data_IF_418446745269
#
_entry.id   IF_418446745269
#
_cell.length_a   1.000
_cell.length_b   1.000
_cell.length_c   1.000
_cell.angle_alpha   90.00
_cell.angle_beta   90.00
_cell.angle_gamma   90.00
#
_symmetry.space_group_name_H-M   'P 1'
#
loop_
_entity.id
_entity.type
_entity.pdbx_description
1 polymer ?
#
# COMPACT_ATOMS: atom_id res chain seq x y z
N UNK A 1 -10.54 14.89 39.74
CA UNK A 1 -11.09 14.80 37.88
C UNK A 1 -9.92 14.22 37.27
N UNK A 2 -9.50 12.71 37.48
CA UNK A 2 -8.89 11.84 36.54
C UNK A 2 -9.18 12.13 34.62
N UNK A 3 -8.47 12.43 34.21
CA UNK A 3 -8.53 12.23 32.88
C UNK A 3 -7.82 11.72 32.26
N UNK A 4 -8.58 10.31 31.64
CA UNK A 4 -8.12 8.71 31.57
C UNK A 4 -7.13 8.61 30.59
N UNK A 5 -6.05 7.89 31.13
CA UNK A 5 -5.07 7.19 30.23
C UNK A 5 -5.72 7.30 28.52
N UNK A 6 -6.80 6.75 28.30
CA UNK A 6 -7.53 6.67 27.53
C UNK A 6 -7.19 7.62 26.57
N UNK A 7 -7.49 9.06 27.30
CA UNK A 7 -7.87 10.47 26.11
C UNK A 7 -5.87 10.55 25.73
N UNK A 8 -5.50 10.64 26.67
CA UNK A 8 -4.14 10.86 26.55
C UNK A 8 -3.28 10.26 25.49
N UNK A 9 -4.03 8.70 25.26
CA UNK A 9 -3.35 7.65 24.13
C UNK A 9 -4.39 8.07 23.28
N UNK A 10 -5.75 7.97 23.02
CA UNK A 10 -6.39 9.16 21.67
C UNK A 10 -5.76 10.26 21.35
N UNK A 11 -5.11 10.96 21.90
CA UNK A 11 -4.78 12.49 21.59
C UNK A 11 -3.36 11.82 21.11
N UNK A 12 -2.22 11.40 21.41
CA UNK A 12 -1.08 11.24 21.18
C UNK A 12 -1.22 10.14 19.70
N UNK A 13 -2.30 9.11 20.09
CA UNK A 13 -2.42 8.54 18.16
C UNK A 13 -2.77 9.26 17.34
N UNK A 14 -3.82 10.69 17.84
CA UNK A 14 -4.37 11.23 16.84
C UNK A 14 -3.46 12.50 15.92
N UNK A 15 -2.31 13.04 17.07
CA UNK A 15 -1.44 13.81 16.56
C UNK A 15 -0.28 12.89 16.12
N UNK A 16 0.00 11.66 15.81
CA UNK A 16 1.03 11.14 14.77
C UNK A 16 0.82 11.02 14.19
N UNK A 17 -0.87 10.19 13.83
CA UNK A 17 -1.09 9.68 12.43
C UNK A 17 -0.98 11.42 11.52
N UNK A 18 -0.94 12.65 11.91
CA UNK A 18 -0.73 13.59 11.12
C UNK A 18 0.54 14.19 11.32
N UNK A 19 1.30 13.82 11.60
CA UNK A 19 2.52 14.27 11.42
C UNK A 19 3.60 14.13 10.15
N UNK A 20 3.14 14.85 8.84
CA UNK A 20 3.43 14.83 8.31
C UNK A 20 4.95 14.87 7.66
N UNK A 21 5.26 15.99 8.68
CA UNK A 21 6.98 16.51 8.78
C UNK A 21 7.86 15.22 8.99
N UNK A 22 7.28 13.83 9.04
CA UNK A 22 8.67 12.84 9.08
C UNK A 22 8.20 12.13 8.23
N UNK A 23 7.42 12.24 7.25
CA UNK A 23 7.01 11.00 6.48
C UNK A 23 8.26 11.53 5.03
N UNK A 24 9.35 11.50 5.20
CA UNK A 24 10.48 11.87 3.85
C UNK A 24 10.06 11.14 2.62
N UNK A 25 9.98 9.65 3.15
CA UNK A 25 10.17 8.87 1.45
C UNK A 25 8.59 9.03 1.08
N UNK A 26 7.55 8.99 1.45
CA UNK A 26 6.07 9.41 1.02
C UNK A 26 6.38 10.90 0.47
N UNK A 27 6.82 11.93 0.81
CA UNK A 27 7.20 12.85 -0.16
C UNK A 27 7.93 12.92 -1.38
N UNK A 28 8.87 12.23 -0.92
CA UNK A 28 9.80 11.83 -2.45
C UNK A 28 9.38 10.60 -3.44
N UNK A 29 8.10 9.83 -2.97
CA UNK A 29 7.30 9.15 -3.93
C UNK A 29 6.59 9.83 -4.75
N UNK A 30 5.66 10.62 -3.83
CA UNK A 30 4.93 11.56 -4.27
C UNK A 30 5.75 13.08 -5.70
N UNK A 31 6.43 13.10 -4.71
CA UNK A 31 7.03 13.91 -5.90
C UNK A 31 7.71 13.42 -6.99
N UNK A 32 7.81 12.05 -7.14
CA UNK A 32 8.72 11.23 -8.52
C UNK A 32 7.68 11.02 -9.34
N UNK A 33 5.95 10.79 -8.87
CA UNK A 33 5.30 10.24 -9.19
C UNK A 33 4.78 11.57 -10.09
N UNK A 34 4.72 12.61 -9.52
CA UNK A 34 4.05 13.98 -10.23
C UNK A 34 5.23 14.04 -11.39
N UNK A 35 6.53 14.15 -10.97
CA UNK A 35 7.40 14.44 -11.94
C UNK A 35 7.62 14.31 -13.13
N UNK A 36 7.87 12.49 -12.70
CA UNK A 36 7.37 11.46 -14.08
C UNK A 36 5.66 11.72 -14.98
N UNK A 37 5.08 12.03 -14.39
CA UNK A 37 3.88 12.38 -14.77
C UNK A 37 3.62 13.58 -15.22
N UNK A 38 3.90 14.48 -15.42
CA UNK A 38 4.33 16.06 -16.02
C UNK A 38 5.65 15.66 -17.06
N UNK A 39 5.81 14.96 -17.03
CA UNK A 39 7.57 13.90 -18.20
C UNK A 39 6.64 13.78 -19.51
N UNK A 40 5.93 12.95 -18.95
CA UNK A 40 4.61 12.08 -19.57
C UNK A 40 4.39 13.23 -20.77
N UNK A 41 3.93 14.06 -20.58
CA UNK A 41 3.14 15.32 -21.36
C UNK A 41 3.96 16.04 -22.58
N UNK A 42 5.54 15.93 -22.20
CA UNK A 42 6.57 16.13 -23.58
C UNK A 42 7.53 15.32 -24.00
N UNK A 43 7.24 14.07 -23.99
CA UNK A 43 7.52 12.81 -24.56
C UNK A 43 6.32 12.32 -25.18
N UNK A 44 5.30 12.66 -26.13
CA UNK A 44 4.46 11.93 -26.38
C UNK A 44 4.72 11.70 -28.31
N UNK A 45 4.36 10.34 -28.33
CA UNK A 45 4.82 9.54 -29.84
C UNK A 45 3.48 9.40 -30.29
N UNK A 46 3.42 9.87 -31.35
CA UNK A 46 1.84 9.77 -32.14
C UNK A 46 2.04 8.54 -33.06
N UNK A 47 1.67 7.61 -32.82
CA UNK A 47 1.08 6.00 -33.15
C UNK A 47 0.28 6.03 -34.49
N UNK A 48 1.16 5.79 -35.93
CA UNK A 48 0.63 6.09 -37.22
C UNK A 48 -1.07 5.70 -37.41
N UNK A 49 -1.87 6.13 -38.03
CA UNK A 49 -3.36 5.81 -37.34
C UNK A 49 -3.59 4.69 -38.21
N UNK A 50 -3.20 3.84 -39.36
CA UNK A 50 -3.53 2.78 -39.84
C UNK A 50 -2.75 1.07 -38.61
N UNK A 51 -3.21 1.27 -37.50
CA UNK A 51 -2.94 0.29 -36.97
C UNK A 51 -4.05 0.35 -35.58
N UNK A 52 -3.95 1.39 -35.27
CA UNK A 52 -4.87 1.77 -33.42
C UNK A 52 -5.75 2.91 -34.05
N UNK A 53 -6.60 3.49 -33.49
CA UNK A 53 -7.07 4.40 -32.93
C UNK A 53 -6.47 5.66 -32.56
N UNK A 54 -5.73 6.74 -32.61
CA UNK A 54 -5.20 7.30 -32.47
C UNK A 54 -4.73 7.34 -30.82
N UNK A 55 -3.76 6.60 -30.28
CA UNK A 55 -3.77 6.37 -28.86
C UNK A 55 -2.72 7.23 -28.58
N UNK A 56 -2.51 8.80 -27.98
CA UNK A 56 -1.42 9.35 -27.68
C UNK A 56 -0.69 8.75 -26.55
N UNK A 57 0.43 8.05 -26.95
CA UNK A 57 1.14 7.15 -25.77
C UNK A 57 2.49 8.16 -25.37
N UNK A 58 3.11 8.22 -24.40
CA UNK A 58 3.97 8.90 -23.92
C UNK A 58 5.17 7.82 -24.12
N UNK A 59 5.98 8.38 -24.35
CA UNK A 59 7.65 7.20 -24.41
C UNK A 59 7.92 6.33 -22.58
N UNK A 60 7.15 7.47 -21.64
CA UNK A 60 7.73 6.90 -20.79
C UNK A 60 6.85 5.68 -20.24
N UNK A 61 5.36 5.50 -21.16
CA UNK A 61 4.87 4.84 -20.43
C UNK A 61 5.19 3.34 -21.75
N UNK A 62 5.10 3.72 -22.80
CA UNK A 62 5.83 2.56 -23.66
C UNK A 62 6.81 1.59 -23.43
N UNK A 63 7.73 2.44 -22.71
CA UNK A 63 8.91 1.33 -21.81
C UNK A 63 8.80 1.10 -20.64
N UNK A 64 7.96 1.79 -19.68
CA UNK A 64 7.87 2.00 -18.31
C UNK A 64 6.63 1.29 -18.00
N UNK A 65 5.37 0.71 -18.80
CA UNK A 65 4.22 0.26 -18.30
C UNK A 65 4.37 -1.01 -18.19
N UNK A 66 4.03 -2.04 -17.40
CA UNK A 66 3.90 -3.34 -16.82
C UNK A 66 2.88 -4.00 -17.70
N UNK A 67 3.23 -5.09 -18.48
CA UNK A 67 2.19 -6.38 -19.37
C UNK A 67 3.21 -7.63 -18.78
N UNK A 68 2.13 -8.58 -18.76
CA UNK A 68 2.84 -9.88 -18.82
C UNK A 68 3.88 -10.22 -20.00
N UNK A 69 3.06 -9.70 -21.00
CA UNK A 69 3.76 -10.60 -22.47
C UNK A 69 5.46 -9.49 -22.37
N UNK A 70 5.49 -7.89 -22.13
CA UNK A 70 6.37 -7.35 -22.08
C UNK A 70 7.43 -7.63 -21.01
N UNK A 71 7.02 -8.25 -19.91
CA UNK A 71 8.08 -8.68 -18.97
C UNK A 71 8.49 -9.60 -19.48
N UNK A 72 7.65 -10.44 -19.46
CA UNK A 72 7.91 -11.89 -19.77
C UNK A 72 8.69 -12.73 -20.86
N UNK A 73 7.90 -12.10 -21.71
CA UNK A 73 8.64 -12.59 -23.09
C UNK A 73 9.36 -11.78 -23.67
N UNK A 74 8.97 -10.82 -23.86
CA UNK A 74 10.33 -9.81 -24.69
C UNK A 74 11.61 -9.49 -23.35
N UNK A 75 11.64 -10.08 -21.70
CA UNK A 75 12.31 -10.21 -20.74
C UNK A 75 12.31 -8.54 -20.21
N UNK A 76 11.23 -7.41 -20.49
CA UNK A 76 11.48 -6.49 -20.03
C UNK A 76 11.81 -6.30 -18.27
N UNK A 77 12.33 -6.86 -17.66
CA UNK A 77 11.87 -7.01 -16.12
C UNK A 77 12.06 -5.74 -15.46
N UNK A 78 12.13 -4.86 -15.92
CA UNK A 78 11.78 -3.45 -14.75
C UNK A 78 11.10 -2.96 -15.26
N UNK A 79 9.66 -3.07 -15.93
CA UNK A 79 8.57 -2.57 -16.02
C UNK A 79 7.94 -3.30 -14.67
N UNK A 80 8.14 -4.30 -13.72
CA UNK A 80 8.13 -4.64 -12.61
C UNK A 80 8.02 -3.85 -11.44
N UNK A 81 8.73 -2.73 -11.96
CA UNK A 81 8.97 -1.46 -10.70
C UNK A 81 8.57 -0.34 -11.23
N UNK A 82 9.14 0.10 -12.85
CA UNK A 82 8.87 1.07 -13.23
C UNK A 82 7.14 1.57 -13.34
N UNK A 83 6.75 0.77 -13.79
CA UNK A 83 5.19 0.37 -14.09
C UNK A 83 4.43 1.46 -12.54
N UNK A 84 4.70 1.09 -11.34
CA UNK A 84 4.65 1.55 -10.15
C UNK A 84 4.19 3.35 -9.78
N UNK A 85 5.02 3.65 -11.31
CA UNK A 85 5.62 5.22 -11.10
C UNK A 85 4.28 6.21 -12.04
N UNK A 86 4.09 5.30 -13.07
CA UNK A 86 3.08 5.92 -13.99
C UNK A 86 1.83 5.83 -13.69
N UNK A 87 1.79 6.78 -14.76
CA UNK A 87 -0.34 7.01 -14.25
C UNK A 87 -0.80 7.31 -15.40
N UNK A 88 -1.93 6.68 -16.18
CA UNK A 88 -2.71 7.05 -17.14
C UNK A 88 -3.38 8.51 -17.14
N UNK A 89 -3.86 8.96 -16.35
CA UNK A 89 -4.35 10.33 -16.51
C UNK A 89 -4.47 10.84 -14.80
N UNK A 90 -4.88 12.39 -15.26
CA UNK A 90 -4.63 13.06 -13.53
C UNK A 90 -5.71 12.36 -12.59
N UNK A 91 -6.76 12.16 -12.17
CA UNK A 91 -7.68 11.49 -11.78
C UNK A 91 -7.13 9.93 -11.30
N UNK A 92 -6.24 9.64 -12.27
CA UNK A 92 -5.66 8.86 -11.30
C UNK A 92 -4.38 8.59 -10.38
N UNK A 93 -3.72 9.54 -11.10
CA UNK A 93 -2.05 9.94 -10.30
C UNK A 93 -2.85 10.41 -8.92
N UNK A 94 -3.92 11.83 -9.19
CA UNK A 94 -4.21 12.26 -7.75
C UNK A 94 -5.08 11.69 -7.13
N UNK A 95 -5.96 10.93 -7.53
CA UNK A 95 -6.32 10.07 -5.99
C UNK A 95 -5.33 8.94 -5.67
N UNK A 96 -4.50 8.53 -6.26
CA UNK A 96 -3.32 7.39 -6.21
C UNK A 96 -2.33 8.80 -5.15
N UNK A 97 -1.75 9.50 -5.36
CA UNK A 97 -1.03 10.58 -4.59
C UNK A 97 -2.02 11.26 -2.91
N UNK A 98 -3.50 11.16 -3.07
CA UNK A 98 -4.04 10.98 -1.72
C UNK A 98 -3.94 10.05 -1.18
N UNK A 99 -4.24 8.67 -1.65
CA UNK A 99 -4.14 8.23 -0.90
C UNK A 99 -2.68 7.47 -0.13
N UNK A 100 -1.28 7.38 -0.89
CA UNK A 100 -0.24 7.75 -0.46
C UNK A 100 0.30 8.82 0.65
N UNK A 101 -0.87 10.06 0.51
CA UNK A 101 -0.47 11.34 1.67
C UNK A 101 -0.74 10.30 2.63
N UNK A 102 -2.32 10.14 2.71
CA UNK A 102 -2.87 9.63 3.85
C UNK A 102 -2.68 8.33 4.64
N UNK A 103 -2.41 7.51 3.78
CA UNK A 103 -2.04 6.21 4.40
C UNK A 103 -0.60 5.68 4.51
N UNK A 104 0.12 6.31 3.82
CA UNK A 104 1.90 6.22 3.82
C UNK A 104 2.82 6.66 5.20
N UNK A 105 2.66 7.69 5.80
CA UNK A 105 3.33 8.38 6.52
C UNK A 105 3.19 7.33 7.94
N UNK A 106 1.75 7.11 8.31
CA UNK A 106 1.84 6.03 9.21
C UNK A 106 2.33 4.95 9.62
N UNK A 107 2.57 4.45 8.06
CA UNK A 107 3.71 3.19 7.91
C UNK A 107 5.17 3.44 7.70
N UNK A 108 5.25 4.16 7.47
CA UNK A 108 6.47 4.71 7.08
C UNK A 108 7.12 5.28 8.50
N UNK A 109 5.95 5.91 9.07
CA UNK A 109 6.29 6.34 10.83
C UNK A 109 6.96 4.87 11.57
N UNK A 110 6.26 4.08 11.39
CA UNK A 110 6.36 2.49 11.79
C UNK A 110 7.53 1.64 11.48
N UNK A 111 7.76 1.99 9.75
CA UNK A 111 9.17 0.66 9.27
C UNK A 111 10.06 1.58 9.49
N UNK A 112 10.17 2.90 9.59
CA UNK A 112 11.02 4.08 8.90
C UNK A 112 11.57 3.90 7.25
N UNK A 113 12.25 4.70 7.36
CA UNK A 113 12.26 5.58 5.70
C UNK A 113 12.71 4.13 4.67
N UNK A 114 13.53 3.28 5.18
CA UNK A 114 14.31 2.51 3.95
C UNK A 114 13.48 0.99 4.07
N UNK A 115 12.92 0.79 5.23
CA UNK A 115 12.16 -0.62 5.05
C UNK A 115 10.22 0.03 4.42
N UNK A 116 10.25 1.23 4.44
CA UNK A 116 8.78 1.81 3.88
C UNK A 116 9.22 1.81 2.64
N UNK A 117 10.00 2.10 1.84
CA UNK A 117 10.47 2.03 0.42
C UNK A 117 10.16 0.89 -0.36
N UNK A 118 11.52 -0.11 0.66
CA UNK A 118 11.64 -1.72 0.04
C UNK A 118 10.05 -2.41 0.19
N UNK A 119 9.27 -1.99 1.35
CA UNK A 119 7.64 -2.26 1.19
C UNK A 119 6.63 -1.93 0.00
N UNK A 120 6.46 -0.33 -0.17
CA UNK A 120 6.07 -0.29 -1.60
C UNK A 120 6.87 -0.78 -2.79
N UNK A 121 7.78 -0.93 -2.85
CA UNK A 121 8.32 -1.46 -3.95
C UNK A 121 7.83 -2.99 -4.23
N UNK A 122 8.02 -3.38 -2.64
CA UNK A 122 7.50 -5.17 -3.40
C UNK A 122 6.10 -5.39 -3.06
N UNK A 123 5.24 -4.24 -2.70
CA UNK A 123 3.65 -4.47 -2.81
C UNK A 123 3.44 -4.45 -4.59
N UNK A 124 4.20 -3.57 -5.16
CA UNK A 124 3.73 -3.12 -6.25
C UNK A 124 4.16 -4.44 -7.41
N UNK A 125 5.38 -4.73 -7.00
CA UNK A 125 5.90 -5.75 -7.46
C UNK A 125 5.10 -7.41 -7.71
N UNK A 126 4.51 -7.62 -6.09
CA UNK A 126 3.70 -8.51 -5.99
C UNK A 126 2.26 -8.49 -6.59
N UNK A 127 1.66 -7.29 -7.04
CA UNK A 127 0.43 -6.91 -7.47
C UNK A 127 1.24 -7.20 -8.83
N UNK A 128 1.58 -6.75 -9.09
CA UNK A 128 1.98 -7.34 -11.46
C UNK A 128 1.52 -8.93 -10.94
N UNK A 129 2.57 -9.73 -10.17
CA UNK A 129 3.27 -10.85 -10.38
C UNK A 129 1.66 -11.59 -10.27
N UNK A 130 0.81 -11.23 -9.41
CA UNK A 130 -0.75 -11.57 -8.93
C UNK A 130 -1.63 -11.61 -10.20
N UNK A 131 -1.89 -10.30 -10.67
CA UNK A 131 -2.27 -10.09 -11.89
C UNK A 131 -1.89 -11.11 -13.06
N UNK A 132 -0.50 -11.33 -13.34
CA UNK A 132 -0.63 -12.70 -14.24
C UNK A 132 -1.02 -13.99 -13.66
N UNK A 133 -0.56 -14.01 -11.99
CA UNK A 133 -0.85 -15.38 -12.12
C UNK A 133 -2.39 -16.09 -12.64
N UNK A 134 -3.46 -15.08 -12.17
CA UNK A 134 -5.04 -14.95 -12.23
C UNK A 134 -5.07 -14.91 -13.93
N UNK A 135 -4.27 -14.18 -14.77
CA UNK A 135 -4.53 -14.28 -16.13
C UNK A 135 -4.11 -15.66 -16.53
N UNK A 136 -2.64 -16.25 -16.16
CA UNK A 136 -2.47 -17.30 -16.71
C UNK A 136 -2.87 -18.84 -15.70
N UNK A 137 -3.88 -18.59 -15.07
CA UNK A 137 -5.11 -19.44 -14.18
C UNK A 137 -6.27 -19.53 -15.14
N UNK A 138 -6.50 -18.73 -16.07
CA UNK A 138 -7.15 -18.47 -17.14
C UNK A 138 -8.63 -17.19 -16.07
N UNK A 139 -8.62 -16.51 -15.58
CA UNK A 139 -9.38 -15.85 -15.04
C UNK A 139 -9.85 -14.68 -15.95
N UNK A 140 -9.14 -14.45 -16.87
CA UNK A 140 -9.39 -12.90 -17.58
C UNK A 140 -9.16 -13.64 -19.39
N UNK A 141 -9.33 -12.98 -20.28
CA UNK A 141 -9.36 -13.22 -22.04
C UNK A 141 -7.83 -13.16 -22.17
N UNK A 142 -6.94 -14.10 -23.21
CA UNK A 142 -5.93 -14.17 -23.45
C UNK A 142 -5.67 -13.05 -24.01
N UNK A 143 -5.59 -12.20 -24.40
CA UNK A 143 -5.25 -10.70 -24.67
C UNK A 143 -4.92 -9.69 -23.43
N UNK A 144 -5.51 -10.34 -22.38
CA UNK A 144 -5.38 -9.35 -21.11
C UNK A 144 -3.49 -9.24 -21.13
N UNK A 145 -2.76 -10.31 -21.56
CA UNK A 145 -1.60 -10.25 -21.27
C UNK A 145 -0.99 -8.84 -21.76
N UNK A 146 -1.67 -8.81 -23.02
CA UNK A 146 -0.54 -7.35 -23.66
C UNK A 146 -1.39 -6.11 -23.28
N UNK A 147 -2.85 -5.87 -22.16
CA UNK A 147 -2.94 -5.13 -21.62
C UNK A 147 -1.45 -4.32 -20.82
N UNK A 148 -1.74 -2.92 -20.84
CA UNK A 148 -0.24 -2.28 -20.20
C UNK A 148 -1.37 -1.89 -18.79
N UNK A 149 -0.41 -2.28 -17.81
CA UNK A 149 -1.04 -1.60 -15.89
C UNK A 149 -0.15 -0.73 -15.80
N UNK A 150 -0.69 0.43 -15.40
CA UNK A 150 -0.22 1.66 -14.75
C UNK A 150 -0.71 2.43 -13.11
N UNK A 151 0.36 2.61 -12.36
CA UNK A 151 -0.02 3.44 -11.03
C UNK A 151 0.23 2.64 -9.99
N UNK A 152 0.68 3.58 -8.99
CA UNK A 152 1.11 3.28 -7.38
C UNK A 152 0.09 2.14 -6.44
N UNK A 153 -1.00 2.56 -7.30
CA UNK A 153 -2.63 1.68 -6.28
C UNK A 153 -1.64 0.19 -5.83
N UNK A 154 -1.04 -0.70 -6.58
CA UNK A 154 -0.84 -1.96 -5.95
C UNK A 154 -0.06 -1.89 -4.79
N UNK A 155 1.07 -0.80 -4.81
CA UNK A 155 1.62 -0.51 -3.72
C UNK A 155 0.89 -0.09 -2.26
N UNK A 156 0.11 0.84 -3.00
CA UNK A 156 -0.91 2.13 -2.21
C UNK A 156 -1.30 0.89 -1.76
N UNK A 157 -2.44 -0.06 -1.91
CA UNK A 157 -3.30 -0.82 -1.27
C UNK A 157 -2.51 -2.22 -0.18
N UNK A 158 -1.00 -2.85 -0.79
CA UNK A 158 -0.08 -2.77 0.37
C UNK A 158 -0.24 -2.04 1.70
N UNK A 159 0.33 -0.80 1.87
CA UNK A 159 0.20 -0.05 2.47
C UNK A 159 -1.39 0.07 3.30
N UNK A 160 -2.24 0.18 2.75
CA UNK A 160 -3.82 0.12 3.43
C UNK A 160 -3.80 -1.16 4.59
N UNK A 161 -3.89 -2.35 3.47
CA UNK A 161 -3.03 -2.93 4.02
C UNK A 161 -2.54 -3.49 5.77
N UNK A 162 -1.55 -2.47 5.92
CA UNK A 162 -0.46 -2.80 6.33
C UNK A 162 -1.51 -1.78 8.09
N UNK A 163 -1.81 -0.99 7.37
CA UNK A 163 -2.51 0.67 8.04
C UNK A 163 -4.05 -0.47 8.81
N UNK A 164 -4.49 -1.37 8.50
CA UNK A 164 -6.07 -2.34 8.58
C UNK A 164 -5.17 -3.26 9.64
N UNK A 165 -3.90 -3.35 9.62
CA UNK A 165 -3.29 -4.68 10.41
C UNK A 165 -2.54 -3.54 12.07
N UNK A 166 -2.25 -2.42 11.47
CA UNK A 166 -1.26 -1.81 12.72
C UNK A 166 -2.86 -1.05 13.56
N UNK A 167 -3.10 -0.56 12.75
CA UNK A 167 -4.70 0.72 13.06
C UNK A 167 -6.12 0.43 13.01
N UNK A 168 -6.42 -0.92 13.26
CA UNK A 168 -7.54 -1.42 12.84
C UNK A 168 -8.17 -0.40 13.13
N UNK A 169 -8.77 0.06 13.98
CA UNK A 169 -10.24 1.37 14.48
C UNK A 169 -9.83 2.95 14.31
N UNK A 170 -8.88 3.19 13.68
CA UNK A 170 -8.40 4.19 13.29
C UNK A 170 -9.59 4.80 12.28
N UNK A 171 -10.00 5.85 12.33
CA UNK A 171 -10.81 6.37 11.39
C UNK A 171 -11.12 6.82 10.10
N UNK A 172 -11.42 6.50 9.16
CA UNK A 172 -11.06 7.21 7.97
C UNK A 172 -12.31 7.72 7.69
N UNK A 173 -12.47 9.66 7.24
CA UNK A 173 -13.64 10.14 7.42
C UNK A 173 -13.96 9.65 5.77
N UNK A 174 -15.07 9.24 4.84
CA UNK A 174 -15.04 9.63 3.26
C UNK A 174 -15.75 11.14 3.15
N UNK A 175 -15.64 11.94 2.01
CA UNK A 175 -16.20 13.03 1.97
C UNK A 175 -18.02 12.64 0.96
N UNK A 176 -17.47 11.56 0.41
CA UNK A 176 -18.89 11.36 -0.58
C UNK A 176 -18.53 9.54 -0.97
N UNK A 177 -19.44 8.71 -0.49
CA UNK A 177 -20.77 9.64 0.24
C UNK A 177 -20.23 9.74 1.67
N UNK A 178 -20.74 10.54 2.68
CA UNK A 178 -20.31 11.13 4.25
C UNK A 178 -20.08 10.29 5.31
N UNK A 179 -19.19 9.11 5.33
CA UNK A 179 -19.18 7.65 5.73
C UNK A 179 -18.15 7.82 6.07
N UNK A 180 -18.20 7.44 7.95
CA UNK A 180 -16.93 7.37 9.39
C UNK A 180 -17.06 5.94 9.57
N UNK A 181 -15.81 5.50 8.29
CA UNK A 181 -15.39 3.79 8.55
C UNK A 181 -14.26 4.21 9.21
N UNK A 182 -14.01 2.38 10.21
CA UNK A 182 -12.55 2.88 10.34
C UNK A 182 -11.47 1.75 9.58
N UNK A 183 -10.28 1.83 9.53
CA UNK A 183 -9.09 1.75 8.40
C UNK A 183 -9.59 -0.14 8.41
N UNK A 184 -10.13 -0.75 8.78
CA UNK A 184 -10.30 -1.86 8.67
C UNK A 184 -11.59 -2.02 7.89
N UNK A 185 -12.29 -1.24 8.06
CA UNK A 185 -13.65 -1.24 7.27
C UNK A 185 -13.39 -1.03 5.88
N UNK A 186 -12.90 0.31 6.20
CA UNK A 186 -12.88 0.80 4.55
C UNK A 186 -11.57 -0.33 3.81
N UNK A 187 -10.84 -0.90 4.15
CA UNK A 187 -10.04 -1.71 3.46
C UNK A 187 -10.45 -3.30 2.92
N UNK A 188 -10.99 -3.31 4.00
CA UNK A 188 -12.02 -4.70 3.44
C UNK A 188 -13.41 -4.04 2.54
N UNK A 189 -13.99 -3.18 2.65
CA UNK A 189 -14.77 -2.35 1.28
C UNK A 189 -13.93 -2.87 0.22
N UNK A 190 -12.96 -1.93 0.21
CA UNK A 190 -11.90 -1.91 -1.37
C UNK A 190 -11.59 -3.04 -1.73
N UNK A 191 -11.19 -3.67 -0.97
CA UNK A 191 -11.08 -5.59 -1.34
C UNK A 191 -12.27 -6.17 -1.76
N UNK A 192 -13.36 -5.88 -1.70
CA UNK A 192 -14.52 -6.41 -1.86
C UNK A 192 -15.32 -5.72 -2.93
N UNK A 193 -14.86 -4.47 -3.39
CA UNK A 193 -15.00 -3.97 -5.04
C UNK A 193 -14.17 -4.39 -5.86
N UNK A 194 -12.37 -4.74 -5.45
CA UNK A 194 -11.95 -5.43 -6.31
C UNK A 194 -12.17 -6.75 -6.51
N UNK A 195 -12.60 -7.89 -5.62
CA UNK A 195 -12.57 -9.00 -5.56
C UNK A 195 -14.32 -9.37 -6.63
N UNK A 196 -15.31 -8.29 -6.14
CA UNK A 196 -16.29 -8.29 -7.20
C UNK A 196 -16.18 -7.71 -8.32
N UNK A 197 -15.41 -6.79 -9.10
CA UNK A 197 -14.78 -6.49 -10.14
C UNK A 197 -14.26 -7.52 -11.06
N UNK A 198 -13.41 -8.34 -10.29
CA UNK A 198 -12.52 -9.57 -10.94
C UNK A 198 -13.62 -10.73 -11.24
N UNK A 199 -14.72 -11.29 -9.90
CA UNK A 199 -15.55 -11.81 -10.49
C UNK A 199 -16.70 -11.91 -11.24
N UNK A 200 -17.09 -10.96 -11.53
CA UNK A 200 -18.20 -10.24 -12.65
C UNK A 200 -17.40 -9.67 -13.81
N UNK A 201 -15.94 -9.96 -14.41
CA UNK A 201 -15.13 -9.35 -15.10
C UNK A 201 -15.71 -8.35 -15.67
N UNK A 202 -15.60 -7.27 -14.82
CA UNK A 202 -16.09 -6.00 -15.21
C UNK A 202 -14.42 -5.36 -16.35
N UNK A 203 -14.91 -3.86 -16.57
CA UNK A 203 -13.78 -3.47 -16.92
C UNK A 203 -12.69 -3.47 -15.89
N UNK A 204 -11.36 -3.44 -16.40
CA UNK A 204 -10.39 -3.47 -15.45
C UNK A 204 -9.99 -4.52 -14.35
N UNK A 205 -10.57 -5.26 -14.90
CA UNK A 205 -10.54 -7.00 -13.42
C UNK A 205 -8.78 -7.29 -13.60
N UNK A 206 -7.93 -7.30 -14.64
CA UNK A 206 -6.67 -7.30 -14.58
C UNK A 206 -5.99 -6.08 -13.34
N UNK A 207 -6.37 -4.95 -13.40
CA UNK A 207 -5.85 -3.85 -12.67
C UNK A 207 -6.71 -4.21 -11.39
N UNK A 208 -7.42 -4.53 -10.67
CA UNK A 208 -8.13 -4.64 -9.73
C UNK A 208 -7.44 -5.93 -8.95
N UNK A 209 -7.19 -6.82 -10.17
CA UNK A 209 -6.23 -8.08 -9.53
C UNK A 209 -4.90 -7.85 -9.13
N UNK A 210 -3.96 -6.58 -9.75
CA UNK A 210 -2.95 -5.53 -8.82
C UNK A 210 -3.57 -5.72 -7.53
N UNK A 211 -4.37 -4.91 -7.09
CA UNK A 211 -4.65 -4.25 -6.04
C UNK A 211 -5.06 -5.34 -5.32
N UNK A 212 -6.03 -6.45 -5.17
CA UNK A 212 -5.31 -7.50 -4.55
C UNK A 212 -4.62 -8.37 -4.33
N UNK A 213 -3.50 -8.49 -5.20
CA UNK A 213 -2.35 -9.04 -5.28
C UNK A 213 -1.14 -7.95 -4.23
N UNK A 214 -1.50 -6.92 -4.36
CA UNK A 214 -0.48 -5.69 -3.47
C UNK A 214 -1.08 -5.61 -2.22
N UNK A 215 -2.43 -5.70 -1.77
CA UNK A 215 -3.23 -5.79 -0.38
C UNK A 215 -2.64 -6.92 0.56
N UNK A 216 -2.91 -8.25 -0.70
CA UNK A 216 -2.27 -9.64 0.08
C UNK A 216 -0.89 -9.56 0.69
N UNK A 217 0.49 -9.41 -0.04
CA UNK A 217 1.45 -9.02 -0.11
C UNK A 217 1.94 -8.41 1.26
N UNK A 218 1.15 -7.09 1.23
CA UNK A 218 1.12 -6.14 2.24
C UNK A 218 0.56 -6.82 3.87
N UNK A 219 -0.26 -7.52 3.66
CA UNK A 219 -1.05 -7.98 4.73
C UNK A 219 -0.33 -8.85 5.25
N UNK A 220 0.36 -9.69 4.51
CA UNK A 220 1.19 -11.08 4.87
C UNK A 220 2.75 -10.46 5.49
N UNK A 221 3.30 -9.74 4.69
CA UNK A 221 4.59 -9.01 4.93
C UNK A 221 4.37 -8.41 6.29
N UNK A 222 3.12 -7.54 7.07
CA UNK A 222 3.14 -6.89 8.02
C UNK A 222 3.08 -7.71 9.13
N UNK A 223 2.48 -8.79 8.79
CA UNK A 223 2.46 -9.73 9.76
C UNK A 223 3.70 -10.43 9.94
N UNK A 224 4.83 -10.81 8.96
CA UNK A 224 5.97 -11.37 9.48
C UNK A 224 6.79 -10.25 9.90
N UNK A 225 6.59 -8.85 9.42
CA UNK A 225 7.66 -7.82 10.30
C UNK A 225 7.34 -7.91 11.99
N UNK A 226 5.86 -8.13 11.98
CA UNK A 226 5.59 -8.17 13.57
C UNK A 226 6.04 -9.43 14.40
N UNK A 227 5.54 -10.50 13.74
CA UNK A 227 6.28 -11.82 14.16
C UNK A 227 7.87 -11.68 14.36
N UNK A 228 8.66 -11.39 14.07
CA UNK A 228 10.10 -11.26 13.62
C UNK A 228 10.44 -10.09 14.67
N UNK A 229 9.79 -9.12 15.11
CA UNK A 229 10.02 -7.83 16.20
C UNK A 229 9.55 -8.69 17.33
N UNK A 230 8.18 -9.61 17.15
CA UNK A 230 8.20 -10.46 18.63
C UNK A 230 9.17 -11.36 19.15
N UNK A 231 9.40 -11.78 18.42
CA UNK A 231 10.50 -13.13 18.41
C UNK A 231 12.04 -12.02 19.07
N UNK A 232 12.44 -11.49 18.19
CA UNK A 232 13.57 -10.27 19.06
C UNK A 232 13.48 -9.75 19.83
N UNK A 233 12.43 -9.36 20.60
CA UNK A 233 11.80 -9.06 21.66
C UNK A 233 12.44 -9.62 23.04
N UNK A 234 13.38 -9.35 24.09
CA UNK A 234 13.70 -9.73 24.81
C UNK A 234 12.25 -10.29 25.73
N UNK A 235 12.23 -11.68 26.55
CA UNK A 235 11.36 -12.28 27.25
C UNK A 235 11.79 -11.20 28.52
N UNK A 236 10.96 -10.23 28.94
CA UNK A 236 10.96 -9.54 30.52
C UNK A 236 10.66 -11.00 30.96
N UNK A 237 11.68 -11.23 31.89
CA UNK A 237 12.12 -12.20 32.75
C UNK A 237 11.18 -11.54 33.86
N UNK A 238 10.14 -12.30 34.00
CA UNK A 238 8.79 -12.06 35.32
C UNK A 238 10.24 -11.17 36.69
N UNK A 239 10.00 -10.47 37.17
CA UNK A 239 10.75 -10.02 38.46
C UNK A 239 9.49 -10.29 39.49
N UNK A 240 9.16 -11.46 39.03
CA UNK A 240 8.08 -11.93 40.70
C UNK A 240 8.56 -12.57 41.44
N UNK A 241 9.89 -12.33 41.93
CA UNK A 241 10.04 -13.24 43.31
C UNK A 241 10.68 -12.50 44.40
N UNK A 242 10.59 -11.15 44.31
CA UNK A 242 11.19 -10.55 45.68
C UNK A 242 10.88 -11.07 46.54
N UNK A 243 11.32 -12.34 47.30
CA UNK A 243 10.79 -12.85 48.39
C UNK A 243 10.29 -10.98 49.43
N UNK A 244 9.18 -11.11 50.50
CA UNK A 244 8.83 -10.38 50.86
C UNK A 244 9.24 -11.44 52.33
N UNK A 245 9.96 -11.44 53.29
CA UNK A 245 10.21 -11.61 54.28
C UNK A 245 9.79 -10.84 55.19
N UNK A 246 8.92 -11.08 56.06
CA UNK A 246 8.54 -10.30 57.21
C UNK A 246 9.19 -10.38 58.19
N UNK A 247 9.82 -9.04 58.60
CA UNK A 247 10.39 -8.97 60.00
C UNK A 247 9.84 -9.25 60.93
N UNK A 248 10.99 -10.15 62.08
CA UNK A 248 10.24 -10.47 63.83
C UNK A 248 10.02 -9.20 64.28
N UNK A 249 8.16 -8.86 64.47
CA UNK A 249 7.76 -8.49 66.06
C UNK A 249 8.84 -8.31 66.90
N UNK A 250 9.89 -7.26 67.27
CA UNK A 250 10.36 -6.99 67.99
C UNK A 250 9.16 -6.35 69.08
N UNK A 251 8.98 -7.55 70.28
CA UNK A 251 8.17 -7.13 72.01
C UNK A 251 8.97 -6.39 72.51
N UNK A 252 9.18 -5.59 73.05
CA UNK A 252 9.59 -4.81 73.80
C UNK A 252 8.81 -4.96 75.11
N UNK A 253 8.84 -4.86 76.54
CA UNK A 253 8.86 -5.11 77.50
C UNK A 253 7.65 -3.97 78.52
#
# INVERSE_FOLDING_TARGET
RSRGLGDVYKRQVRNHLFDQRRAVMVHWLILLNVVIFILGFFFQVDIPRNIYPPVHLDLIQLYGAYSEYTCFHEGELWRLLTYQFLHANLGHIMFNMIALWFFGPVVEERFGHGRFLLYYLFCGVAAALFSSLLGDMGFFDPEWRFIPMVGASGSIYGIMAACAVLFPHARVQLLFPPVNLSVRQFALAVLGVAAAVIIFQWNNAGGEAGHLGGMFAGFILTLLILWKEKLSSPRRKDASSSHYSPEPSSRRP
#
